data_IF_320086652629
#
_entry.id   IF_320086652629
#
_cell.length_a   1.000
_cell.length_b   1.000
_cell.length_c   1.000
_cell.angle_alpha   90.00
_cell.angle_beta   90.00
_cell.angle_gamma   90.00
#
_symmetry.space_group_name_H-M   'P 1'
#
loop_
_entity.id
_entity.type
_entity.pdbx_description
1 polymer ?
#
# COMPACT_ATOMS: atom_id res chain seq x y z
N UNK A 1 25.58 6.85 10.98
CA UNK A 1 24.80 7.49 12.23
C UNK A 1 24.90 6.60 13.72
N UNK A 2 24.62 7.47 14.27
CA UNK A 2 25.29 6.06 15.61
C UNK A 2 23.95 5.51 15.76
N UNK A 3 23.95 4.39 16.61
CA UNK A 3 22.74 3.07 16.64
C UNK A 3 21.89 4.40 17.27
N UNK A 4 22.09 4.89 18.52
CA UNK A 4 21.10 6.16 18.89
C UNK A 4 20.52 6.88 18.79
N UNK A 5 20.74 7.31 17.75
CA UNK A 5 20.68 8.37 16.62
C UNK A 5 19.13 7.46 15.81
N UNK A 6 19.77 6.35 15.20
CA UNK A 6 18.75 5.86 14.24
C UNK A 6 17.20 5.17 15.47
N UNK A 7 17.81 4.68 16.13
CA UNK A 7 17.16 4.44 17.69
C UNK A 7 15.78 5.55 17.64
N UNK A 8 16.27 6.85 17.75
CA UNK A 8 15.91 8.20 18.27
C UNK A 8 14.74 8.36 17.34
N UNK A 9 15.22 8.37 16.24
CA UNK A 9 14.58 8.58 14.78
C UNK A 9 13.43 7.95 14.34
N UNK A 10 13.62 6.19 14.82
CA UNK A 10 12.52 5.01 14.39
C UNK A 10 11.64 5.08 15.41
N UNK A 11 11.68 5.46 16.65
CA UNK A 11 10.85 6.23 17.87
C UNK A 11 10.00 6.83 17.13
N UNK A 12 10.22 7.81 17.24
CA UNK A 12 9.99 9.36 16.63
C UNK A 12 8.61 8.93 15.68
N UNK A 13 8.89 8.55 14.48
CA UNK A 13 8.53 7.98 13.53
C UNK A 13 7.04 6.70 14.04
N UNK A 14 7.21 6.22 15.45
CA UNK A 14 5.49 5.15 15.55
C UNK A 14 5.03 5.96 15.78
N UNK A 15 5.32 7.41 16.11
CA UNK A 15 4.33 7.83 16.62
C UNK A 15 3.31 8.62 16.32
N UNK A 16 4.06 9.11 15.16
CA UNK A 16 3.55 10.01 13.72
C UNK A 16 2.68 9.37 13.00
N UNK A 17 1.75 8.34 13.40
CA UNK A 17 1.03 7.50 12.37
C UNK A 17 -0.44 8.35 12.34
N UNK A 18 -0.80 9.01 11.59
CA UNK A 18 -1.82 9.86 11.47
C UNK A 18 -3.17 9.14 11.73
N UNK A 19 -3.72 7.79 11.71
CA UNK A 19 -5.08 7.73 12.06
C UNK A 19 -5.45 6.95 13.65
N UNK A 20 -4.05 6.72 14.37
CA UNK A 20 -4.33 6.76 15.92
C UNK A 20 -3.53 7.78 16.32
N UNK A 21 -3.96 7.30 18.10
CA UNK A 21 -3.40 9.28 18.85
C UNK A 21 -2.28 8.23 19.76
N UNK A 22 -1.46 7.20 19.40
CA UNK A 22 -0.68 6.03 20.19
C UNK A 22 0.35 5.60 19.16
N UNK A 23 1.83 5.32 20.10
CA UNK A 23 2.51 4.65 19.13
C UNK A 23 2.16 3.27 18.64
N UNK A 24 2.80 2.93 17.43
CA UNK A 24 2.48 1.78 16.55
C UNK A 24 3.42 0.79 16.73
N UNK A 25 3.50 -0.47 16.18
CA UNK A 25 4.46 -1.24 16.11
C UNK A 25 5.70 -0.87 15.45
N UNK A 26 5.49 -0.33 14.14
CA UNK A 26 6.73 -0.15 13.21
C UNK A 26 6.28 1.31 13.02
N UNK A 27 7.72 1.88 12.49
CA UNK A 27 7.54 3.46 11.96
C UNK A 27 6.52 3.67 10.81
N UNK A 28 5.99 4.81 11.42
CA UNK A 28 4.62 5.18 10.23
C UNK A 28 4.95 4.85 8.34
N UNK A 29 5.77 5.25 7.96
CA UNK A 29 6.20 5.01 6.95
C UNK A 29 6.08 3.52 6.65
N UNK A 30 6.55 2.65 7.64
CA UNK A 30 6.26 1.13 7.16
C UNK A 30 4.63 1.07 7.62
N UNK A 31 4.28 0.92 8.15
CA UNK A 31 2.31 0.68 8.23
C UNK A 31 1.79 1.77 7.04
N UNK A 32 2.26 2.86 6.61
CA UNK A 32 1.52 3.40 5.52
C UNK A 32 1.47 2.55 4.19
N UNK A 33 2.76 2.07 3.57
CA UNK A 33 3.76 1.17 2.73
C UNK A 33 2.70 0.12 2.92
N UNK A 34 2.20 -0.85 3.98
CA UNK A 34 1.82 -1.90 4.14
C UNK A 34 0.13 -1.88 3.83
N UNK A 35 -0.26 -0.32 4.12
CA UNK A 35 -1.73 -0.21 4.01
C UNK A 35 -1.74 -0.19 2.90
N UNK A 36 -0.71 0.62 1.80
CA UNK A 36 -1.12 0.78 0.77
C UNK A 36 -1.38 -0.46 -0.39
N UNK A 37 -0.01 -1.26 -0.18
CA UNK A 37 0.04 -2.28 -0.72
C UNK A 37 -1.58 -3.12 -0.38
N UNK A 38 -1.92 -3.73 0.62
CA UNK A 38 -3.01 -4.21 1.07
C UNK A 38 -4.30 -3.53 0.37
N UNK A 39 -4.20 -1.88 -0.13
CA UNK A 39 -5.72 -1.93 -0.93
C UNK A 39 -5.16 -1.80 -2.39
N UNK A 40 -3.57 -1.59 -2.80
CA UNK A 40 -4.03 -2.12 -4.16
C UNK A 40 -4.06 -3.30 -4.26
N UNK A 41 -4.01 -4.84 -3.60
CA UNK A 41 -4.61 -5.99 -3.64
C UNK A 41 -6.31 -5.71 -3.74
N UNK A 42 -6.33 -5.08 -2.74
CA UNK A 42 -8.16 -5.21 -2.34
C UNK A 42 -9.06 -4.97 -4.20
N UNK A 43 -8.00 -3.50 -4.13
CA UNK A 43 -8.73 -2.97 -5.74
C UNK A 43 -8.42 -3.87 -6.98
N UNK A 44 -7.39 -4.69 -7.08
CA UNK A 44 -6.63 -5.53 -7.81
C UNK A 44 -8.01 -6.60 -8.10
N UNK A 45 -8.14 -7.28 -6.79
CA UNK A 45 -9.27 -8.30 -6.96
C UNK A 45 -10.62 -7.51 -6.73
N UNK A 46 -10.93 -6.87 -6.44
CA UNK A 46 -12.38 -6.51 -7.28
C UNK A 46 -12.47 -6.19 -8.59
N UNK A 47 -11.37 -5.66 -9.15
CA UNK A 47 -11.49 -4.79 -10.60
C UNK A 47 -11.19 -6.54 -11.32
N UNK A 48 -10.47 -7.54 -11.25
CA UNK A 48 -10.31 -8.84 -11.66
C UNK A 48 -10.57 -9.83 -11.48
N UNK A 49 -11.33 -10.00 -9.49
CA UNK A 49 -11.38 -11.41 -9.33
C UNK A 49 -10.22 -11.72 -8.64
N UNK A 50 -11.00 -12.30 -7.38
CA UNK A 50 -9.72 -13.40 -6.73
C UNK A 50 -9.15 -14.20 -7.43
N UNK A 51 -7.34 -14.56 -7.99
CA UNK A 51 -7.01 -15.48 -8.96
C UNK A 51 -7.29 -16.53 -8.51
N UNK A 52 -7.96 -16.90 -6.79
CA UNK A 52 -8.04 -18.12 -6.61
C UNK A 52 -9.32 -18.85 -7.60
N UNK A 53 -9.85 -18.15 -8.31
CA UNK A 53 -11.53 -18.34 -8.78
C UNK A 53 -11.35 -18.44 -10.28
N UNK A 54 -10.01 -17.78 -11.08
CA UNK A 54 -9.73 -17.65 -12.05
C UNK A 54 -8.55 -19.35 -12.19
N UNK A 55 -8.92 -20.61 -12.75
CA UNK A 55 -8.45 -21.41 -13.35
C UNK A 55 -8.03 -20.94 -14.41
N UNK A 56 -7.41 -20.45 -14.71
CA UNK A 56 -7.49 -19.73 -16.28
C UNK A 56 -5.27 -20.51 -16.60
N UNK A 57 -5.92 -21.91 -17.27
CA UNK A 57 -4.70 -22.50 -17.42
C UNK A 57 -3.71 -21.33 -18.51
N UNK A 58 -2.49 -21.61 -17.87
CA UNK A 58 -1.16 -22.05 -18.73
C UNK A 58 -0.82 -20.54 -19.80
N UNK A 59 -1.73 -19.32 -19.72
CA UNK A 59 -0.87 -18.30 -20.06
C UNK A 59 -0.38 -17.35 -18.96
N UNK A 60 0.81 -17.47 -19.33
CA UNK A 60 1.94 -16.60 -18.09
C UNK A 60 1.81 -15.43 -19.09
N UNK A 61 1.23 -14.46 -19.14
CA UNK A 61 0.55 -13.22 -20.00
C UNK A 61 1.70 -12.17 -18.44
N UNK A 62 3.00 -12.00 -18.38
CA UNK A 62 3.46 -11.41 -17.60
C UNK A 62 2.45 -9.72 -18.09
N UNK A 63 1.65 -9.84 -17.04
CA UNK A 63 1.12 -8.68 -16.70
C UNK A 63 1.63 -7.27 -16.62
N UNK A 64 1.68 -6.49 -17.99
CA UNK A 64 2.21 -5.37 -17.95
C UNK A 64 1.96 -4.36 -16.82
N UNK A 65 2.86 -4.48 -16.19
CA UNK A 65 3.10 -3.59 -14.61
C UNK A 65 2.49 -1.94 -14.57
N UNK A 66 3.28 -1.73 -15.80
CA UNK A 66 2.76 -0.27 -16.10
C UNK A 66 1.39 0.03 -16.53
N UNK A 67 0.98 -0.91 -17.34
CA UNK A 67 -0.52 -0.95 -17.52
C UNK A 67 -0.86 -1.10 -16.55
N UNK A 68 -0.93 -2.05 -15.64
CA UNK A 68 -1.51 -2.43 -14.26
C UNK A 68 -1.77 -1.10 -13.51
N UNK A 69 -0.48 -0.54 -12.83
CA UNK A 69 -0.11 0.73 -11.85
C UNK A 69 -1.48 1.77 -12.87
N UNK A 70 -1.28 2.11 -14.23
CA UNK A 70 -2.22 2.97 -14.83
C UNK A 70 -3.58 3.00 -14.39
N UNK A 71 -3.61 1.98 -14.53
CA UNK A 71 -5.32 1.13 -14.12
C UNK A 71 -5.66 1.37 -12.60
N UNK A 72 -4.58 0.67 -12.06
CA UNK A 72 -5.03 0.79 -10.45
C UNK A 72 -4.61 2.13 -9.32
N UNK A 73 -3.46 3.26 -10.26
CA UNK A 73 -2.76 4.24 -9.56
C UNK A 73 -4.13 5.50 -9.46
N UNK A 74 -3.95 5.57 -8.11
CA UNK A 74 -4.70 7.45 -8.01
C UNK A 74 -4.33 8.42 -8.87
N UNK A 75 -2.91 8.24 -8.78
CA UNK A 75 -2.17 9.61 -9.06
C UNK A 75 -2.48 9.88 -10.84
N UNK A 76 -3.21 11.32 -10.97
CA UNK A 76 -3.78 11.71 -12.39
C UNK A 76 -5.06 11.23 -12.77
N UNK A 77 -5.51 10.74 -11.65
CA UNK A 77 -7.18 10.11 -12.14
C UNK A 77 -7.98 10.85 -10.88
N UNK A 78 -9.22 10.85 -11.28
CA UNK A 78 -10.49 11.65 -10.38
C UNK A 78 -10.06 11.16 -8.79
N UNK A 79 -9.37 10.09 -8.64
CA UNK A 79 -9.76 9.09 -7.52
C UNK A 79 -8.80 9.80 -6.37
N UNK A 80 -7.30 10.61 -7.13
CA UNK A 80 -7.00 11.43 -6.33
C UNK A 80 -6.76 12.82 -4.82
N UNK A 81 -7.96 12.58 -5.48
CA UNK A 81 -8.84 14.03 -4.58
C UNK A 81 -9.59 13.24 -3.47
N UNK A 82 -9.75 12.05 -3.58
CA UNK A 82 -10.34 11.09 -2.08
C UNK A 82 -9.59 10.70 -1.17
N UNK A 83 -9.64 11.91 -0.13
CA UNK A 83 -8.73 11.11 0.83
C UNK A 83 -8.52 10.20 1.72
N UNK A 84 -7.77 9.23 1.99
CA UNK A 84 -7.45 8.07 2.31
C UNK A 84 -7.94 7.91 3.42
N UNK A 85 -8.65 8.12 4.03
CA UNK A 85 -9.51 8.10 5.65
C UNK A 85 -10.96 7.95 5.09
N UNK A 86 -11.40 6.46 4.91
CA UNK A 86 -12.50 5.80 4.97
C UNK A 86 -11.95 4.18 5.32
#
# INVERSE_FOLDING_TARGET
MKADVMQGIVHALAYNFQIVNMAVSCPSPVMIADRMAKRGRCNYVAMFGDESENSDNGSGIEKDLIQLNNQLSYISKPLETVRFNA
#
